data_IF_858381118265
#
_entry.id   IF_858381118265
#
_cell.length_a   1.000
_cell.length_b   1.000
_cell.length_c   1.000
_cell.angle_alpha   90.00
_cell.angle_beta   90.00
_cell.angle_gamma   90.00
#
_symmetry.space_group_name_H-M   'P 1'
#
loop_
_entity.id
_entity.type
_entity.pdbx_description
1 polymer ?
#
# COMPACT_ATOMS: atom_id res chain seq x y z
N UNK A 1 -40.85 -17.15 -48.58
CA UNK A 1 -42.27 -18.27 -49.27
C UNK A 1 -41.66 -19.36 -48.57
N UNK A 2 -42.08 -19.94 -47.32
CA UNK A 2 -43.08 -18.95 -46.38
C UNK A 2 -43.43 -19.34 -45.39
N UNK A 3 -43.40 -18.70 -43.89
CA UNK A 3 -44.57 -18.34 -43.61
C UNK A 3 -45.35 -19.86 -43.61
N UNK A 4 -46.03 -20.33 -42.25
CA UNK A 4 -46.94 -19.48 -41.07
C UNK A 4 -46.90 -20.19 -40.01
N UNK A 5 -46.72 -20.06 -38.54
CA UNK A 5 -47.97 -19.76 -37.40
C UNK A 5 -48.32 -21.60 -37.03
N UNK A 6 -48.14 -21.73 -35.94
CA UNK A 6 -49.30 -21.56 -34.74
C UNK A 6 -48.71 -21.21 -33.15
N UNK A 7 -49.14 -20.27 -32.76
CA UNK A 7 -49.22 -20.10 -31.31
C UNK A 7 -50.60 -21.00 -30.57
N UNK A 8 -50.52 -20.98 -29.39
CA UNK A 8 -51.28 -20.53 -28.22
C UNK A 8 -50.60 -20.90 -26.81
N UNK A 9 -50.16 -20.45 -25.54
CA UNK A 9 -50.93 -19.39 -25.01
C UNK A 9 -52.33 -20.10 -24.51
N UNK A 10 -51.58 -20.80 -22.59
CA UNK A 10 -52.17 -19.45 -21.90
C UNK A 10 -52.78 -19.96 -20.51
N UNK A 11 -51.84 -18.63 -19.68
CA UNK A 11 -51.72 -19.14 -18.42
C UNK A 11 -53.58 -18.76 -17.55
N UNK A 12 -53.69 -18.87 -16.16
CA UNK A 12 -53.11 -18.07 -15.18
C UNK A 12 -53.05 -18.24 -13.95
N UNK A 13 -52.73 -17.05 -13.19
CA UNK A 13 -53.44 -16.21 -12.17
C UNK A 13 -52.70 -17.19 -10.67
N UNK A 14 -51.80 -16.49 -10.18
CA UNK A 14 -51.98 -15.22 -9.05
C UNK A 14 -52.29 -15.93 -7.67
N UNK A 15 -51.50 -15.33 -6.78
CA UNK A 15 -51.19 -13.88 -6.01
C UNK A 15 -50.25 -14.23 -4.15
N UNK A 16 -50.24 -13.22 -3.85
CA UNK A 16 -48.47 -12.45 -3.88
C UNK A 16 -47.82 -13.43 -2.32
N UNK A 17 -46.86 -12.81 -2.12
CA UNK A 17 -45.96 -12.22 -0.93
C UNK A 17 -45.01 -11.67 -0.84
N UNK A 18 -44.74 -10.27 -0.33
CA UNK A 18 -43.69 -9.14 -0.19
C UNK A 18 -43.31 -9.14 0.67
N UNK A 19 -41.78 -8.75 0.75
CA UNK A 19 -41.06 -8.80 1.81
C UNK A 19 -40.11 -9.82 2.21
N UNK A 20 -38.31 -9.41 1.44
CA UNK A 20 -37.71 -9.30 2.13
C UNK A 20 -36.35 -8.92 1.80
N UNK A 21 -35.78 -8.02 1.60
CA UNK A 21 -34.44 -7.54 1.20
C UNK A 21 -33.48 -8.16 1.89
N UNK A 22 -31.99 -8.63 1.91
CA UNK A 22 -30.95 -8.70 2.81
C UNK A 22 -30.45 -7.55 2.55
N UNK A 23 -30.09 -6.54 3.05
CA UNK A 23 -28.98 -5.66 2.86
C UNK A 23 -27.90 -5.91 2.37
N UNK A 24 -27.58 -4.92 1.16
CA UNK A 24 -26.70 -3.52 1.08
C UNK A 24 -25.87 -4.09 2.52
N UNK A 25 -24.80 -4.91 1.58
CA UNK A 25 -23.21 -5.30 1.70
C UNK A 25 -23.05 -3.71 1.66
N UNK A 26 -22.99 -3.42 3.07
CA UNK A 26 -22.47 -2.14 3.18
C UNK A 26 -21.46 -1.28 2.04
N UNK A 27 -21.37 -0.60 1.74
CA UNK A 27 -20.46 0.49 0.68
C UNK A 27 -19.84 -0.07 2.05
N UNK A 28 -18.54 -0.07 1.71
CA UNK A 28 -17.06 -0.19 2.94
C UNK A 28 -17.22 1.49 2.10
N UNK A 29 -17.53 2.31 3.37
CA UNK A 29 -17.39 3.58 3.12
C UNK A 29 -15.96 3.73 2.09
N UNK A 30 -16.54 4.54 0.99
CA UNK A 30 -15.14 4.74 0.68
C UNK A 30 -14.35 5.51 1.81
N UNK A 31 -13.21 4.67 1.94
CA UNK A 31 -12.28 5.31 2.99
C UNK A 31 -11.96 6.90 2.66
N UNK A 32 -12.77 7.78 3.06
CA UNK A 32 -12.95 8.87 2.70
C UNK A 32 -11.87 9.86 2.48
N UNK A 33 -12.03 10.48 0.73
CA UNK A 33 -10.59 10.76 0.32
C UNK A 33 -9.97 11.84 0.80
N UNK A 34 -8.48 10.90 1.26
CA UNK A 34 -7.50 11.46 1.89
C UNK A 34 -6.44 11.98 1.22
N UNK A 35 -6.97 11.24 -0.39
CA UNK A 35 -6.23 12.30 -1.49
C UNK A 35 -6.18 13.85 -1.98
N UNK A 36 -7.48 14.23 -1.40
CA UNK A 36 -7.50 15.75 -1.43
C UNK A 36 -6.32 16.61 -0.50
N UNK A 37 -6.22 16.07 0.33
CA UNK A 37 -4.64 16.83 1.45
C UNK A 37 -3.50 17.02 0.51
N UNK A 38 -2.93 17.81 1.09
CA UNK A 38 -1.51 18.09 0.05
C UNK A 38 -0.72 16.64 0.94
N UNK A 39 -0.17 16.16 -0.42
CA UNK A 39 0.63 14.87 0.12
C UNK A 39 1.44 14.90 1.24
N UNK A 40 2.15 15.96 1.46
CA UNK A 40 2.95 15.85 2.61
C UNK A 40 2.01 15.69 4.18
N UNK A 41 0.88 16.57 4.00
CA UNK A 41 0.05 16.09 5.47
C UNK A 41 -0.78 14.92 5.64
N UNK A 42 -0.22 14.13 4.40
CA UNK A 42 -1.17 12.68 4.18
C UNK A 42 0.14 11.96 4.95
N UNK A 43 1.32 11.95 4.45
CA UNK A 43 2.04 11.23 4.51
C UNK A 43 2.60 11.01 5.93
N UNK A 44 2.79 12.20 6.69
CA UNK A 44 2.96 12.56 8.13
C UNK A 44 1.95 12.30 9.12
N UNK A 45 0.83 12.82 8.98
CA UNK A 45 -0.62 12.92 9.88
C UNK A 45 -1.48 11.79 9.72
N UNK A 46 -0.90 10.80 8.47
CA UNK A 46 -2.15 9.50 8.45
C UNK A 46 -1.38 7.78 8.01
N UNK A 47 -0.43 8.04 7.23
CA UNK A 47 0.70 7.01 6.60
C UNK A 47 2.13 6.91 7.33
N UNK A 48 2.49 7.44 8.37
CA UNK A 48 3.68 7.12 9.21
C UNK A 48 2.81 6.70 10.52
N UNK A 49 1.80 7.24 11.02
CA UNK A 49 1.43 6.78 12.36
C UNK A 49 0.90 5.32 11.91
N UNK A 50 0.11 5.33 10.88
CA UNK A 50 -0.40 3.71 10.28
C UNK A 50 0.52 2.81 10.20
N UNK A 51 1.60 3.03 9.93
CA UNK A 51 2.87 2.35 9.04
C UNK A 51 3.47 2.30 10.38
N UNK A 52 3.75 3.14 11.44
CA UNK A 52 3.97 2.51 12.69
C UNK A 52 3.35 1.05 13.34
N UNK A 53 2.10 1.66 13.67
CA UNK A 53 1.37 0.59 13.75
C UNK A 53 1.58 -0.40 13.30
N UNK A 54 1.43 -0.93 12.25
CA UNK A 54 0.88 -2.19 10.93
C UNK A 54 2.51 -2.68 11.36
N UNK A 55 3.32 -1.69 11.52
CA UNK A 55 5.22 -2.02 11.66
C UNK A 55 5.09 -3.06 12.86
N UNK A 56 4.38 -2.65 14.05
CA UNK A 56 4.43 -2.99 15.22
C UNK A 56 3.10 -4.27 15.19
N UNK A 57 2.46 -4.20 14.74
CA UNK A 57 1.55 -5.58 14.22
C UNK A 57 2.51 -6.53 14.04
N UNK A 58 3.36 -6.26 13.15
CA UNK A 58 4.27 -7.17 12.07
C UNK A 58 5.74 -7.61 13.15
N UNK A 59 5.68 -7.10 13.88
CA UNK A 59 6.89 -7.84 15.14
C UNK A 59 8.21 -6.81 14.78
N UNK A 60 7.63 -5.27 14.63
CA UNK A 60 8.89 -4.16 14.54
C UNK A 60 8.66 -3.37 15.57
N UNK A 61 9.12 -3.22 16.74
CA UNK A 61 8.14 -2.50 17.41
C UNK A 61 8.85 -1.32 18.00
N UNK A 62 10.18 -1.05 17.55
CA UNK A 62 10.99 -0.17 17.53
C UNK A 62 11.44 0.55 16.49
N UNK A 63 10.16 0.92 15.14
CA UNK A 63 10.35 1.70 13.66
C UNK A 63 10.42 3.33 14.06
N UNK A 64 11.88 3.95 13.67
CA UNK A 64 12.03 5.19 13.60
C UNK A 64 11.66 5.46 11.92
N UNK A 65 10.36 5.96 12.11
CA UNK A 65 10.28 6.55 10.56
C UNK A 65 10.08 8.07 10.21
N UNK A 66 11.13 8.75 9.53
CA UNK A 66 11.56 10.10 8.93
C UNK A 66 10.78 10.36 7.62
N UNK A 67 10.06 11.40 7.45
CA UNK A 67 9.84 11.77 6.13
C UNK A 67 10.67 13.09 5.33
N UNK A 68 11.35 13.12 4.55
CA UNK A 68 12.59 14.02 4.32
C UNK A 68 12.71 14.29 3.11
N UNK A 69 12.89 14.97 2.54
CA UNK A 69 12.85 15.91 0.70
C UNK A 69 14.45 15.62 0.71
N UNK A 70 14.89 14.77 0.11
CA UNK A 70 16.90 14.90 -0.36
C UNK A 70 16.87 13.99 -1.57
N UNK A 71 17.86 14.50 -1.97
CA UNK A 71 18.92 13.80 -3.29
C UNK A 71 18.60 12.19 -3.18
N UNK A 72 18.25 11.33 -4.25
CA UNK A 72 18.09 9.83 -3.69
C UNK A 72 19.97 9.05 -3.84
N UNK A 73 19.77 8.56 -2.32
CA UNK A 73 21.35 8.30 -2.03
C UNK A 73 21.80 7.12 -2.51
N UNK A 74 21.73 6.93 -4.03
CA UNK A 74 22.11 5.98 -4.75
C UNK A 74 23.10 6.73 -5.68
N UNK A 75 23.89 5.72 -5.74
CA UNK A 75 25.57 6.05 -6.57
C UNK A 75 25.16 5.71 -7.95
N UNK A 76 24.51 7.08 -8.56
CA UNK A 76 24.75 6.84 -10.07
C UNK A 76 23.28 6.92 -10.18
N UNK A 77 22.27 6.86 -9.28
CA UNK A 77 20.75 7.25 -10.06
C UNK A 77 20.87 8.81 -10.40
N UNK A 78 20.50 9.04 -11.84
CA UNK A 78 20.79 10.35 -12.34
C UNK A 78 19.56 11.20 -12.18
N UNK A 79 19.18 10.98 -10.87
CA UNK A 79 18.03 12.20 -10.36
C UNK A 79 18.77 13.20 -9.40
N UNK A 80 19.45 13.57 -10.11
CA UNK A 80 19.97 15.38 -9.02
C UNK A 80 18.95 15.96 -8.40
N UNK A 81 17.44 15.55 -8.51
CA UNK A 81 16.46 16.32 -8.44
C UNK A 81 15.87 16.06 -6.79
N UNK A 82 15.71 16.86 -5.68
CA UNK A 82 15.32 16.29 -4.84
C UNK A 82 13.81 15.52 -4.68
N UNK A 83 13.95 14.75 -4.29
CA UNK A 83 12.54 14.04 -4.43
C UNK A 83 12.43 13.47 -2.54
N UNK A 84 10.52 13.40 -2.74
CA UNK A 84 10.25 13.05 -1.31
C UNK A 84 10.33 11.72 -0.93
N UNK A 85 11.20 11.57 -0.05
CA UNK A 85 11.25 10.18 0.48
C UNK A 85 10.90 9.50 1.98
N UNK A 86 10.11 8.60 2.46
CA UNK A 86 9.89 7.93 3.49
C UNK A 86 10.94 6.98 3.70
N UNK A 87 11.80 7.52 4.80
CA UNK A 87 12.86 6.25 5.75
C UNK A 87 12.20 6.00 6.39
N UNK A 88 12.22 4.25 6.60
CA UNK A 88 11.91 3.42 8.05
C UNK A 88 13.63 2.93 8.12
N UNK A 89 13.66 3.27 9.33
CA UNK A 89 14.62 2.73 10.20
C UNK A 89 14.66 2.24 11.67
N UNK A 90 15.18 0.78 11.53
CA UNK A 90 15.10 0.02 12.93
C UNK A 90 16.19 -0.79 13.49
N UNK A 91 16.31 -1.39 14.72
CA UNK A 91 17.30 -1.99 14.80
C UNK A 91 16.43 -3.16 15.59
N UNK A 92 16.91 -4.72 14.33
CA UNK A 92 16.20 -5.99 15.31
C UNK A 92 17.15 -6.22 16.56
N UNK A 93 16.23 -6.18 17.20
CA UNK A 93 16.86 -6.68 18.20
C UNK A 93 16.94 -8.23 18.89
N UNK A 94 18.13 -8.65 19.16
CA UNK A 94 18.40 -10.37 19.46
C UNK A 94 17.56 -11.48 19.07
N UNK A 95 16.43 -11.46 18.06
CA UNK A 95 15.67 -12.47 17.92
C UNK A 95 16.32 -12.95 16.84
N UNK A 96 17.08 -12.79 16.05
CA UNK A 96 17.92 -13.38 14.81
C UNK A 96 19.56 -13.19 15.05
N UNK A 97 19.60 -14.02 16.32
CA UNK A 97 21.18 -14.95 16.30
C UNK A 97 21.86 -14.48 15.05
N UNK A 98 21.67 -14.11 13.74
CA UNK A 98 22.33 -13.85 12.22
C UNK A 98 22.00 -12.17 11.33
N UNK A 99 20.97 -11.79 12.27
CA UNK A 99 20.62 -10.25 11.64
C UNK A 99 20.49 -8.98 12.77
N UNK A 100 21.74 -8.65 13.67
CA UNK A 100 21.77 -7.71 13.86
C UNK A 100 22.99 -6.97 12.95
N UNK A 101 21.98 -6.20 12.43
CA UNK A 101 21.81 -5.18 12.04
C UNK A 101 20.94 -4.19 11.88
N UNK A 102 20.89 -2.64 11.63
CA UNK A 102 20.23 -1.90 11.76
C UNK A 102 19.05 -1.87 10.12
N UNK A 103 18.67 -1.84 9.75
CA UNK A 103 17.24 -2.00 8.70
C UNK A 103 17.44 -0.56 8.27
N UNK A 104 16.90 -0.63 6.96
CA UNK A 104 16.56 0.47 6.50
C UNK A 104 15.35 0.12 5.21
N UNK A 105 14.44 0.28 4.92
CA UNK A 105 13.79 0.90 3.67
C UNK A 105 13.65 2.56 3.67
N UNK A 106 13.36 2.86 2.45
CA UNK A 106 13.51 4.28 1.51
C UNK A 106 12.40 3.83 0.39
N UNK A 107 11.31 4.88 0.62
CA UNK A 107 10.24 4.89 -0.15
C UNK A 107 10.49 6.29 -0.60
N UNK A 108 10.68 6.09 -2.37
CA UNK A 108 10.63 7.73 -3.55
C UNK A 108 9.32 8.06 -4.00
N UNK A 109 8.94 8.92 -3.53
CA UNK A 109 7.67 9.91 -4.41
C UNK A 109 8.80 10.87 -5.27
N UNK A 110 9.03 10.70 -6.53
CA UNK A 110 9.34 11.78 -7.07
C UNK A 110 8.37 12.86 -7.70
N UNK A 111 7.20 12.42 -7.66
CA UNK A 111 6.12 13.42 -8.65
C UNK A 111 4.99 13.96 -7.20
N UNK A 112 5.83 13.99 -6.24
CA UNK A 112 5.07 14.26 -5.21
C UNK A 112 3.99 13.90 -5.05
N UNK A 113 3.62 12.81 -4.95
CA UNK A 113 2.05 12.00 -5.22
C UNK A 113 1.85 10.62 -4.98
N UNK A 114 1.16 10.33 -4.60
CA UNK A 114 0.75 8.80 -3.80
C UNK A 114 0.67 7.98 -4.89
N UNK A 115 -0.13 8.49 -5.55
CA UNK A 115 -0.80 8.02 -7.43
C UNK A 115 0.38 7.76 -8.57
N UNK A 116 1.00 8.92 -8.34
CA UNK A 116 2.55 9.13 -9.23
C UNK A 116 3.60 8.07 -9.47
N UNK A 117 4.54 8.19 -9.79
CA UNK A 117 5.65 7.53 -9.67
C UNK A 117 6.28 6.87 -8.29
N UNK A 118 6.49 5.13 -8.19
CA UNK A 118 7.24 5.48 -7.01
C UNK A 118 8.24 4.19 -6.96
N UNK A 119 8.96 4.45 -5.53
CA UNK A 119 10.15 3.33 -5.83
C UNK A 119 10.69 3.40 -4.55
N UNK A 120 10.64 1.69 -4.48
CA UNK A 120 10.98 0.79 -3.16
C UNK A 120 12.53 1.09 -2.87
N UNK A 121 13.28 0.93 -2.14
CA UNK A 121 14.30 0.80 -1.73
C UNK A 121 14.96 -0.39 0.10
N UNK A 122 15.31 -0.69 -0.14
CA UNK A 122 15.78 -1.38 1.20
C UNK A 122 17.18 -1.86 1.90
N UNK A 123 17.84 -1.52 2.48
CA UNK A 123 19.22 -1.82 2.94
C UNK A 123 19.20 -2.58 4.63
N UNK A 124 20.76 -3.08 4.92
CA UNK A 124 20.53 -3.88 5.82
C UNK A 124 22.14 -3.52 6.55
N UNK A 125 22.64 -3.88 7.61
CA UNK A 125 23.82 -3.02 8.19
C UNK A 125 23.87 -1.45 8.41
N UNK A 126 23.18 -0.91 7.75
CA UNK A 126 23.28 0.95 8.05
C UNK A 126 24.25 0.99 6.80
N UNK A 127 24.12 0.49 5.66
CA UNK A 127 24.73 0.63 4.76
C UNK A 127 23.84 1.80 3.74
N UNK A 128 24.11 2.77 2.86
CA UNK A 128 23.15 3.66 1.93
C UNK A 128 22.71 2.63 0.94
N UNK A 129 21.08 2.59 0.56
CA UNK A 129 20.25 1.23 -0.05
C UNK A 129 21.28 2.05 -1.70
N UNK A 130 21.30 0.60 -2.70
CA UNK A 130 22.14 0.74 -3.66
C UNK A 130 21.13 -0.06 -4.46
N UNK A 131 19.93 -0.22 -4.25
CA UNK A 131 19.22 -1.04 -5.16
C UNK A 131 17.82 0.14 -5.35
N UNK A 132 17.33 0.50 -6.21
CA UNK A 132 15.93 0.81 -6.56
C UNK A 132 15.18 0.13 -7.43
N UNK A 133 13.92 -0.45 -6.81
CA UNK A 133 12.71 -1.35 -7.19
C UNK A 133 11.73 -0.47 -7.12
N UNK A 134 10.78 -0.86 -8.37
CA UNK A 134 9.36 -0.50 -8.39
C UNK A 134 8.39 -1.00 -7.19
N UNK A 135 7.88 0.32 -7.07
CA UNK A 135 6.65 0.21 -5.87
C UNK A 135 5.62 0.52 -6.76
N UNK A 136 4.19 -0.41 -6.64
CA UNK A 136 3.07 -0.44 -6.53
C UNK A 136 3.08 0.22 -8.28
N UNK A 137 3.38 -0.51 -9.35
CA UNK A 137 3.45 -0.14 -10.84
C UNK A 137 1.84 -0.60 -11.28
N UNK A 138 1.60 -1.53 -10.65
CA UNK A 138 0.28 -2.03 -11.04
C UNK A 138 -1.29 -1.40 -11.09
N UNK A 139 -0.74 -0.40 -9.75
CA UNK A 139 -2.09 -0.52 -8.89
C UNK A 139 -2.82 1.13 -9.49
N UNK A 140 -3.65 0.54 -10.41
CA UNK A 140 -4.85 1.89 -10.63
C UNK A 140 -5.18 2.96 -9.89
N UNK A 141 -5.19 3.20 -8.23
CA UNK A 141 -5.25 3.62 -7.50
C UNK A 141 -4.87 3.23 -5.81
N UNK A 142 -4.59 3.87 -5.53
CA UNK A 142 -3.65 3.94 -4.47
C UNK A 142 -4.60 4.83 -3.06
N UNK A 143 -4.47 3.79 -2.26
CA UNK A 143 -5.27 4.11 -1.02
C UNK A 143 -4.03 4.16 0.08
N UNK A 144 -4.13 4.62 1.31
CA UNK A 144 -3.16 4.56 2.11
C UNK A 144 -3.43 3.07 3.11
N UNK A 145 -4.26 2.15 3.28
CA UNK A 145 -4.37 0.84 3.58
C UNK A 145 -3.63 -0.06 2.60
N UNK A 146 -3.69 0.16 1.17
CA UNK A 146 -2.87 -0.10 0.17
C UNK A 146 -1.50 -0.04 0.31
N UNK A 147 -0.95 1.17 0.33
CA UNK A 147 0.39 1.46 0.86
C UNK A 147 0.90 0.66 1.40
N UNK A 148 0.74 0.54 2.65
CA UNK A 148 1.09 0.25 3.63
C UNK A 148 0.66 -1.18 3.59
N UNK A 149 -0.37 -1.63 3.24
CA UNK A 149 -0.21 -3.66 3.01
C UNK A 149 1.03 -3.53 1.74
N UNK A 150 1.47 -2.81 1.07
CA UNK A 150 2.28 -3.23 0.14
C UNK A 150 4.04 -3.78 0.71
N UNK A 151 4.14 -2.00 1.35
CA UNK A 151 5.08 -1.93 2.39
C UNK A 151 5.03 -3.14 3.40
N UNK A 152 4.54 -3.57 4.03
CA UNK A 152 4.72 -4.53 4.91
C UNK A 152 4.52 -5.77 4.38
N UNK A 153 4.45 -6.15 3.18
CA UNK A 153 4.34 -7.30 2.06
C UNK A 153 5.73 -7.14 1.78
N UNK A 154 6.35 -5.92 1.31
CA UNK A 154 7.55 -5.89 0.59
C UNK A 154 9.25 -6.36 1.75
N UNK A 155 8.65 -6.20 2.84
CA UNK A 155 9.20 -6.47 4.34
C UNK A 155 9.47 -7.48 4.66
N UNK A 156 8.23 -8.41 4.62
CA UNK A 156 8.17 -9.64 4.94
C UNK A 156 8.86 -10.73 3.59
N UNK A 157 8.57 -9.94 2.40
CA UNK A 157 9.69 -10.51 1.21
C UNK A 157 10.83 -10.65 1.28
N UNK A 158 11.43 -9.78 2.16
CA UNK A 158 12.68 -9.65 2.29
C UNK A 158 12.89 -10.27 3.52
N UNK A 159 12.51 -11.02 4.05
CA UNK A 159 12.62 -11.91 5.39
C UNK A 159 12.81 -11.62 6.81
N UNK A 160 12.00 -9.76 6.71
CA UNK A 160 12.42 -8.76 7.50
C UNK A 160 11.45 -9.51 9.01
N UNK A 161 10.06 -9.71 8.81
CA UNK A 161 9.22 -9.66 9.61
C UNK A 161 8.93 -10.49 10.48
N UNK A 162 8.82 -12.35 9.59
CA UNK A 162 8.66 -13.65 10.37
C UNK A 162 8.94 -14.52 9.27
N UNK A 163 9.67 -15.26 10.05
CA UNK A 163 10.45 -16.46 9.46
C UNK A 163 8.92 -17.87 8.85
N UNK A 164 9.08 -17.86 7.95
CA UNK A 164 8.33 -18.86 6.98
C UNK A 164 9.17 -19.98 7.59
#
# INVERSE_FOLDING_TARGET
MAEETNEQEVKPTAEPKADAKPAAKAKKEKPPKLEDKPFNEFIQEHYLPTLKEAMAKAGIENADLTFVQQEVPIKGASSNQPCWQVVGKWQNGDRQKYSKGNRQFNIYFPDEDISGQKAFSSSTYGHAPSTIESFMIDEKRVNLELLVMYTIQRLNAQKWLTRN
#
